data_IF_929482948999
#
_entry.id   IF_929482948999
#
_cell.length_a   1.000
_cell.length_b   1.000
_cell.length_c   1.000
_cell.angle_alpha   90.00
_cell.angle_beta   90.00
_cell.angle_gamma   90.00
#
_symmetry.space_group_name_H-M   'P 1'
#
loop_
_entity.id
_entity.type
_entity.pdbx_description
1 polymer ?
#
# COMPACT_ATOMS: atom_id res chain seq x y z
N UNK A 1 20.82 -14.65 2.17
CA UNK A 1 21.21 -14.04 0.44
C UNK A 1 20.17 -12.75 0.72
N UNK A 2 20.53 -11.83 1.30
CA UNK A 2 20.28 -9.98 1.31
C UNK A 2 20.92 -9.16 0.28
N UNK A 3 20.38 -9.72 -1.09
CA UNK A 3 20.62 -8.42 -1.92
C UNK A 3 19.73 -7.95 -1.97
N UNK A 4 20.14 -6.39 -1.42
CA UNK A 4 19.18 -5.30 -2.40
C UNK A 4 20.13 -4.18 -2.56
N UNK A 5 20.70 -4.13 -3.72
CA UNK A 5 21.67 -3.07 -4.47
C UNK A 5 20.34 -2.07 -4.55
N UNK A 6 21.32 -0.55 -3.83
CA UNK A 6 20.84 0.36 -4.89
C UNK A 6 20.83 0.41 -5.94
N UNK A 7 20.08 1.65 -6.89
CA UNK A 7 20.53 1.31 -7.66
C UNK A 7 19.31 2.72 -8.77
N UNK A 8 18.20 2.30 -8.56
CA UNK A 8 17.04 3.29 -9.47
C UNK A 8 16.45 4.42 -8.46
N UNK A 9 16.97 5.42 -8.84
CA UNK A 9 16.53 6.54 -8.67
C UNK A 9 15.63 6.76 -9.64
N UNK A 10 14.33 6.26 -9.63
CA UNK A 10 13.67 7.79 -10.34
C UNK A 10 12.09 6.72 -11.18
N UNK A 11 11.25 6.52 -10.25
CA UNK A 11 9.88 6.38 -10.70
C UNK A 11 9.15 5.19 -10.82
N UNK A 12 9.94 4.00 -10.79
CA UNK A 12 9.15 2.99 -10.51
C UNK A 12 8.19 2.84 -9.59
N UNK A 13 6.28 3.01 -10.16
CA UNK A 13 5.58 3.22 -9.27
C UNK A 13 5.26 1.66 -8.68
N UNK A 14 5.74 1.53 -7.41
CA UNK A 14 6.05 -0.07 -7.04
C UNK A 14 4.86 0.05 -6.85
N UNK A 15 3.80 -1.41 -6.79
CA UNK A 15 2.54 -2.50 -6.74
C UNK A 15 2.62 -3.00 -5.96
N UNK A 16 2.12 -3.12 -4.56
CA UNK A 16 1.77 -3.77 -3.40
C UNK A 16 0.70 -4.71 -3.16
N UNK A 17 0.79 -5.77 -2.75
CA UNK A 17 -0.07 -7.02 -2.44
C UNK A 17 -0.78 -6.29 -1.29
N UNK A 18 -2.32 -6.84 -0.81
CA UNK A 18 -3.14 -6.36 -0.29
C UNK A 18 -2.42 -7.02 1.07
N UNK A 19 -1.95 -8.02 1.23
CA UNK A 19 -1.81 -8.13 2.69
C UNK A 19 -0.22 -6.91 2.90
N UNK A 20 0.21 -6.68 1.46
CA UNK A 20 1.78 -5.66 1.89
C UNK A 20 1.31 -4.28 2.45
N UNK A 21 0.01 -3.99 1.41
CA UNK A 21 -0.58 -2.55 1.84
C UNK A 21 -1.24 -2.33 2.86
N UNK A 22 -1.90 -3.65 3.59
CA UNK A 22 -2.54 -4.13 5.06
C UNK A 22 -2.08 -3.35 5.93
N UNK A 23 -0.78 -4.18 6.10
CA UNK A 23 0.69 -3.89 7.02
C UNK A 23 1.06 -2.77 6.62
N UNK A 24 1.18 -1.82 5.75
CA UNK A 24 1.46 -0.67 5.71
C UNK A 24 0.57 0.59 6.66
N UNK A 25 -0.54 0.03 6.35
CA UNK A 25 -1.34 0.75 6.67
C UNK A 25 -1.71 0.60 8.31
N UNK A 26 -1.39 -0.82 8.88
CA UNK A 26 -1.91 -1.00 10.07
C UNK A 26 -3.48 -1.51 10.28
N UNK A 27 -3.89 -1.44 8.84
CA UNK A 27 -5.36 -1.97 9.08
C UNK A 27 -5.15 -3.56 8.13
N UNK A 28 -7.03 -4.27 8.30
CA UNK A 28 -6.75 -5.36 7.88
C UNK A 28 -6.90 -5.84 6.31
N UNK A 29 -6.96 -6.85 5.79
CA UNK A 29 -6.83 -6.16 4.21
C UNK A 29 -8.57 -6.31 3.83
N UNK A 30 -9.20 -6.24 4.45
CA UNK A 30 -10.74 -6.55 4.46
C UNK A 30 -11.20 -4.56 4.48
N UNK A 31 -10.53 -3.59 4.91
CA UNK A 31 -10.57 -2.62 5.06
C UNK A 31 -10.13 -2.11 3.86
N UNK A 32 -9.17 -2.74 3.58
CA UNK A 32 -8.01 -1.79 2.11
C UNK A 32 -9.35 -3.07 1.06
N UNK A 33 -9.98 -3.80 1.07
CA UNK A 33 -11.02 -4.07 0.13
C UNK A 33 -11.92 -3.40 0.03
N UNK A 34 -12.40 -3.18 1.45
CA UNK A 34 -13.90 -2.06 1.28
C UNK A 34 -13.73 -0.68 0.96
N UNK A 35 -12.11 0.10 1.11
CA UNK A 35 -11.86 1.26 0.37
C UNK A 35 -12.15 1.39 -1.02
N UNK A 36 -11.08 0.23 -1.18
CA UNK A 36 -11.32 0.03 -3.44
C UNK A 36 -12.94 0.15 -3.32
N UNK A 37 -13.86 -0.98 -3.15
CA UNK A 37 -14.89 -0.95 -3.23
C UNK A 37 -15.97 0.23 -3.26
N UNK A 38 -15.75 1.24 -2.28
CA UNK A 38 -15.56 2.52 -1.86
C UNK A 38 -15.14 3.96 -2.72
N UNK A 39 -14.53 3.58 -3.50
CA UNK A 39 -13.59 4.38 -4.50
C UNK A 39 -12.49 5.26 -3.76
N UNK A 40 -12.11 5.11 -2.65
CA UNK A 40 -11.23 6.00 -1.59
C UNK A 40 -10.08 5.61 -2.38
N UNK A 41 -9.57 4.28 -2.51
CA UNK A 41 -7.95 3.80 -3.19
C UNK A 41 -8.20 3.60 -4.54
N UNK A 42 -7.04 3.54 -5.45
CA UNK A 42 -7.07 2.97 -6.35
C UNK A 42 -6.49 1.68 -6.59
N UNK A 43 -7.53 0.96 -6.86
CA UNK A 43 -7.15 -0.39 -6.94
C UNK A 43 -7.05 -1.08 -8.49
N UNK A 44 -5.90 -1.14 -8.75
CA UNK A 44 -5.54 -2.23 -10.40
C UNK A 44 -5.52 -3.34 -9.86
N UNK A 45 -6.13 -4.50 -11.15
CA UNK A 45 -6.56 -5.77 -10.98
C UNK A 45 -5.71 -6.28 -11.79
N UNK A 46 -4.92 -7.22 -11.57
CA UNK A 46 -3.85 -8.01 -12.76
C UNK A 46 -5.24 -8.90 -13.54
N UNK A 47 -4.68 -9.06 -15.02
CA UNK A 47 -5.04 -10.50 -15.64
C UNK A 47 -5.63 -11.57 -14.60
N UNK A 48 -5.09 -11.54 -13.51
CA UNK A 48 -5.46 -12.93 -12.83
C UNK A 48 -6.50 -12.99 -11.65
N UNK A 49 -6.68 -11.65 -11.86
CA UNK A 49 -7.87 -11.43 -10.43
C UNK A 49 -7.11 -10.86 -9.29
N UNK A 50 -5.93 -10.77 -9.04
CA UNK A 50 -5.36 -10.31 -7.88
C UNK A 50 -5.25 -8.82 -7.88
N UNK A 51 -5.66 -8.28 -6.91
CA UNK A 51 -5.84 -6.74 -6.62
C UNK A 51 -3.99 -6.20 -6.59
N UNK A 52 -4.05 -5.29 -7.34
CA UNK A 52 -2.49 -4.09 -6.68
C UNK A 52 -3.20 -3.15 -6.08
N UNK A 53 -2.47 -2.50 -5.39
CA UNK A 53 -2.68 -1.24 -5.09
C UNK A 53 -1.11 -0.34 -5.63
N UNK A 54 -1.18 1.19 -5.60
CA UNK A 54 -0.12 1.74 -5.69
C UNK A 54 0.66 1.86 -3.80
N UNK A 55 1.77 2.11 -4.20
CA UNK A 55 2.67 2.49 -3.23
C UNK A 55 2.32 3.68 -2.58
N UNK A 56 2.02 4.42 -3.56
CA UNK A 56 2.38 6.17 -3.39
C UNK A 56 0.73 6.46 -2.51
N UNK A 57 -0.31 5.71 -2.89
CA UNK A 57 -1.51 6.04 -2.77
C UNK A 57 -1.56 5.15 -1.45
N UNK A 58 -0.72 4.11 -1.13
CA UNK A 58 -1.30 3.75 0.51
C UNK A 58 -0.38 4.80 1.65
N UNK A 59 0.85 5.00 0.86
CA UNK A 59 1.52 6.17 1.46
C UNK A 59 0.68 7.40 1.83
N UNK A 60 0.48 7.95 1.25
CA UNK A 60 -0.09 9.12 0.99
C UNK A 60 -2.01 8.78 1.73
N UNK A 61 -2.78 7.90 1.82
CA UNK A 61 -3.41 7.66 3.13
C UNK A 61 -3.26 7.48 4.31
N UNK A 62 -2.19 6.94 4.59
CA UNK A 62 -1.47 6.44 5.84
C UNK A 62 -1.08 7.78 6.61
N UNK A 63 -0.74 8.69 5.53
CA UNK A 63 -0.57 10.11 6.02
C UNK A 63 -1.77 10.97 6.61
N UNK A 64 -3.09 10.84 5.31
CA UNK A 64 -4.06 11.32 5.83
C UNK A 64 -4.62 10.92 6.83
N UNK A 65 -4.87 9.30 7.14
CA UNK A 65 -5.13 8.53 8.44
C UNK A 65 -4.65 9.30 9.73
N UNK A 66 -4.06 9.90 9.67
CA UNK A 66 -3.25 10.45 10.76
C UNK A 66 -2.34 9.43 11.65
N UNK A 67 -1.88 8.27 11.20
CA UNK A 67 -1.18 7.65 12.13
C UNK A 67 0.01 7.80 12.12
N UNK A 68 0.17 9.25 12.48
CA UNK A 68 1.62 9.46 13.33
C UNK A 68 1.38 9.41 14.88
N UNK A 69 0.26 8.88 15.54
CA UNK A 69 0.34 8.67 16.54
C UNK A 69 0.95 7.18 16.82
N UNK A 70 1.56 7.05 18.09
CA UNK A 70 1.98 5.92 18.81
C UNK A 70 2.72 4.67 18.21
N UNK A 71 4.29 5.57 17.61
CA UNK A 71 5.35 4.51 18.54
C UNK A 71 6.42 5.75 18.87
N UNK A 72 5.76 5.98 20.21
CA UNK A 72 6.33 5.30 21.56
C UNK A 72 8.10 6.04 22.00
N UNK A 73 7.95 6.40 22.37
CA UNK A 73 9.30 6.96 23.64
C UNK A 73 10.20 5.60 23.88
#
# INVERSE_FOLDING_TARGET
MTARPGGDLELRERFLLPSEAARLLGVATSTLRRWAEEGKIHSGTTIGGHRRYRESEITRLAQGLGLEEIVTN
#
